data_IF_607960512599
#
_entry.id   IF_607960512599
#
_cell.length_a   1.000
_cell.length_b   1.000
_cell.length_c   1.000
_cell.angle_alpha   90.00
_cell.angle_beta   90.00
_cell.angle_gamma   90.00
#
_symmetry.space_group_name_H-M   'P 1'
#
loop_
_entity.id
_entity.type
_entity.pdbx_description
1 polymer ?
#
# COMPACT_ATOMS: atom_id res chain seq x y z
N UNK A 1 25.52 -17.36 25.24
CA UNK A 1 25.06 -16.16 25.53
C UNK A 1 24.72 -15.22 24.25
N UNK A 2 23.74 -15.95 23.96
CA UNK A 2 23.15 -14.63 22.37
C UNK A 2 22.98 -12.99 23.01
N UNK A 3 23.96 -12.28 22.45
CA UNK A 3 23.88 -10.87 22.58
C UNK A 3 22.13 -10.70 22.34
N UNK A 4 21.86 -9.56 23.06
CA UNK A 4 19.76 -9.69 22.50
C UNK A 4 20.07 -8.22 21.52
N UNK A 5 19.94 -8.14 20.60
CA UNK A 5 19.89 -7.24 19.44
C UNK A 5 19.07 -6.05 19.82
N UNK A 6 20.00 -5.07 19.62
CA UNK A 6 18.58 -3.60 20.25
C UNK A 6 19.04 -2.77 19.24
N UNK A 7 17.75 -2.31 19.08
CA UNK A 7 17.35 -1.86 17.81
C UNK A 7 17.02 0.21 18.04
N UNK A 8 18.09 0.99 17.70
CA UNK A 8 17.60 2.22 17.82
C UNK A 8 16.46 3.06 17.19
N UNK A 9 15.52 3.47 17.92
CA UNK A 9 14.15 4.20 17.14
C UNK A 9 14.43 5.51 16.71
N UNK A 10 13.39 5.73 16.07
CA UNK A 10 13.30 7.29 15.12
C UNK A 10 12.02 7.06 14.70
N UNK A 11 11.27 8.02 15.00
CA UNK A 11 10.00 8.78 14.79
C UNK A 11 10.01 9.33 12.65
N UNK A 12 9.11 8.99 12.15
CA UNK A 12 9.85 9.48 10.41
C UNK A 12 8.46 9.53 10.29
N UNK A 13 8.64 10.78 9.02
CA UNK A 13 7.15 10.82 8.85
C UNK A 13 7.41 10.58 6.82
N UNK A 14 7.08 9.67 6.47
CA UNK A 14 5.95 9.69 5.41
C UNK A 14 4.97 9.85 4.80
N UNK A 15 4.88 11.03 3.92
CA UNK A 15 4.14 11.94 3.92
C UNK A 15 3.04 12.27 4.98
N UNK A 16 2.06 11.67 5.00
CA UNK A 16 1.09 11.77 5.62
C UNK A 16 1.24 11.01 7.09
N UNK A 17 1.71 9.90 6.74
CA UNK A 17 2.28 8.63 7.98
C UNK A 17 3.46 9.61 8.63
N UNK A 18 3.27 9.35 10.26
CA UNK A 18 4.13 8.91 10.93
C UNK A 18 4.60 7.61 11.41
N UNK A 19 5.80 7.35 11.46
CA UNK A 19 6.42 5.72 11.47
C UNK A 19 7.64 5.04 12.35
N UNK A 20 7.61 4.66 13.50
CA UNK A 20 8.78 4.21 13.65
C UNK A 20 9.57 3.65 12.67
N UNK A 21 10.50 4.01 12.10
CA UNK A 21 11.56 3.41 12.15
C UNK A 21 12.74 2.89 13.29
N UNK A 22 13.38 1.55 12.77
CA UNK A 22 14.06 1.03 13.62
C UNK A 22 15.54 0.58 13.43
N UNK A 23 16.72 0.58 13.31
CA UNK A 23 18.03 0.36 12.42
C UNK A 23 18.54 -0.51 13.42
N UNK A 24 19.10 -1.54 13.06
CA UNK A 24 19.73 -2.34 13.70
C UNK A 24 21.42 -2.16 13.90
N UNK A 25 22.01 -2.59 14.74
CA UNK A 25 23.40 -2.47 14.95
C UNK A 25 24.36 -2.68 13.66
N UNK A 26 23.22 -3.30 13.30
CA UNK A 26 24.27 -3.53 11.26
C UNK A 26 23.96 -2.91 10.19
N UNK A 27 23.09 -1.53 10.75
CA UNK A 27 22.70 -0.62 10.05
C UNK A 27 21.88 -0.66 8.77
N UNK A 28 20.78 -2.33 9.28
CA UNK A 28 19.51 -2.56 8.35
C UNK A 28 18.46 -1.78 9.28
N UNK A 29 17.62 -1.27 8.46
CA UNK A 29 16.56 -1.29 8.85
C UNK A 29 15.18 -2.12 8.98
N UNK A 30 14.55 -1.69 9.67
CA UNK A 30 12.90 -2.56 10.47
C UNK A 30 11.80 -1.52 10.64
N UNK A 31 10.82 -2.38 9.89
CA UNK A 31 9.44 -1.22 10.59
C UNK A 31 9.04 -2.49 11.39
N UNK A 32 8.09 -1.79 12.54
CA UNK A 32 6.86 -3.03 13.21
C UNK A 32 5.84 -3.44 12.37
N UNK A 33 5.41 -4.89 12.16
CA UNK A 33 4.54 -5.33 12.01
C UNK A 33 2.99 -4.82 12.02
N UNK A 34 3.03 -4.26 13.43
CA UNK A 34 1.80 -3.58 13.13
C UNK A 34 1.72 -2.09 12.51
N UNK A 35 2.74 -1.54 12.06
CA UNK A 35 2.83 0.13 11.60
C UNK A 35 2.57 -0.42 10.06
N UNK A 36 2.67 -1.49 9.75
CA UNK A 36 3.44 -1.90 8.02
C UNK A 36 1.80 -2.27 8.26
N UNK A 37 1.09 -2.69 8.81
CA UNK A 37 -0.88 -2.97 8.28
C UNK A 37 -1.37 -1.56 8.30
N UNK A 38 -0.94 -0.93 9.47
CA UNK A 38 -1.87 0.42 9.85
C UNK A 38 -1.52 1.35 8.39
N UNK A 39 -0.39 1.31 7.86
CA UNK A 39 -0.29 2.33 6.80
C UNK A 39 -1.09 2.11 5.40
N UNK A 40 -1.55 1.06 5.42
CA UNK A 40 -2.39 1.17 4.29
C UNK A 40 -3.81 0.56 4.48
N UNK A 41 -4.25 1.14 6.05
CA UNK A 41 -5.58 1.08 6.50
C UNK A 41 -5.99 -0.60 7.10
N UNK A 42 -5.23 -0.93 7.15
CA UNK A 42 -5.22 -2.92 7.90
C UNK A 42 -4.90 -2.68 9.34
N UNK A 43 -6.12 -3.76 9.86
CA UNK A 43 -5.53 -4.77 11.52
C UNK A 43 -4.39 -5.33 11.58
N UNK A 44 -3.50 -5.00 12.54
CA UNK A 44 -2.37 -5.70 12.33
C UNK A 44 -2.35 -7.19 12.55
N UNK A 45 -3.17 -7.87 12.41
CA UNK A 45 -3.50 -9.42 12.14
C UNK A 45 -3.44 -9.68 10.97
N UNK A 46 -3.79 -8.77 10.00
CA UNK A 46 -3.52 -8.88 8.41
C UNK A 46 -1.97 -9.13 8.04
N UNK A 47 -1.31 -8.19 8.41
CA UNK A 47 0.74 -8.29 8.03
C UNK A 47 0.55 -9.98 8.61
N UNK A 48 0.26 -10.17 10.21
CA UNK A 48 0.72 -11.84 10.50
C UNK A 48 0.20 -12.26 9.68
N UNK A 49 -0.89 -12.48 9.58
CA UNK A 49 -1.90 -13.53 8.30
C UNK A 49 -1.05 -13.81 6.99
N UNK A 50 -0.41 -12.52 6.21
CA UNK A 50 0.27 -12.43 5.04
C UNK A 50 1.70 -13.21 5.30
N UNK A 51 2.58 -13.05 6.48
CA UNK A 51 3.63 -13.87 6.53
C UNK A 51 3.34 -15.25 6.75
N UNK A 52 2.17 -15.76 6.06
CA UNK A 52 2.02 -17.45 6.87
C UNK A 52 1.06 -17.94 5.06
N UNK A 53 1.33 -16.80 4.53
CA UNK A 53 0.67 -17.26 3.39
C UNK A 53 1.33 -17.54 2.42
N UNK A 54 0.82 -17.78 1.10
CA UNK A 54 1.15 -18.34 -0.09
C UNK A 54 2.06 -17.10 -0.74
N UNK A 55 1.12 -16.00 -0.61
CA UNK A 55 1.65 -14.83 -1.13
C UNK A 55 3.30 -14.51 -1.07
N UNK A 56 3.35 -14.43 -0.10
CA UNK A 56 4.67 -14.12 0.27
C UNK A 56 5.97 -14.68 -0.67
N UNK A 57 5.62 -15.74 -0.50
CA UNK A 57 6.45 -16.88 -1.25
C UNK A 57 6.69 -16.50 -3.07
N UNK A 58 5.22 -15.79 -3.35
CA UNK A 58 5.19 -15.71 -4.91
C UNK A 58 5.54 -14.42 -5.26
N UNK A 59 6.32 -13.07 -4.21
CA UNK A 59 6.36 -11.98 -4.13
C UNK A 59 8.00 -11.71 -3.69
N UNK A 60 8.61 -13.03 -3.09
CA UNK A 60 9.95 -12.52 -2.52
C UNK A 60 11.02 -14.39 -2.89
N UNK A 61 9.91 -14.97 -3.49
CA UNK A 61 10.71 -16.32 -4.01
C UNK A 61 10.15 -17.53 -3.17
N UNK A 62 10.65 -18.95 -3.75
CA UNK A 62 10.06 -19.91 -3.07
C UNK A 62 11.16 -20.43 -2.16
N UNK A 63 12.96 -19.48 -2.27
CA UNK A 63 13.28 -19.96 -1.09
C UNK A 63 13.25 -18.83 0.36
N UNK A 64 11.85 -18.10 -0.12
CA UNK A 64 11.29 -17.48 1.02
C UNK A 64 10.67 -17.71 2.51
N UNK A 65 11.44 -19.17 3.13
CA UNK A 65 10.41 -19.35 3.67
C UNK A 65 9.45 -18.77 5.30
N UNK A 66 8.90 -18.89 5.41
CA UNK A 66 8.41 -18.97 6.85
C UNK A 66 8.38 -18.03 7.37
N UNK A 67 8.78 -16.35 7.14
CA UNK A 67 9.17 -15.48 7.55
C UNK A 67 8.66 -15.07 9.48
N UNK A 68 9.11 -15.80 10.17
CA UNK A 68 8.63 -15.55 11.61
C UNK A 68 9.20 -14.26 11.97
N UNK A 69 8.12 -13.09 12.65
CA UNK A 69 9.05 -11.73 12.78
C UNK A 69 9.42 -11.95 13.99
N UNK A 70 10.96 -11.32 13.83
CA UNK A 70 11.80 -11.41 15.31
C UNK A 70 11.61 -10.32 16.00
N UNK A 71 11.38 -10.39 17.12
CA UNK A 71 11.37 -9.76 18.19
C UNK A 71 12.25 -9.26 18.83
N UNK A 72 12.49 -7.87 18.59
CA UNK A 72 13.63 -7.40 18.48
C UNK A 72 13.43 -6.24 20.04
N UNK A 73 14.34 -5.69 20.73
CA UNK A 73 14.59 -4.88 21.87
C UNK A 73 14.85 -3.75 21.10
N UNK A 74 14.04 -2.63 21.46
CA UNK A 74 14.68 -1.27 21.79
C UNK A 74 14.93 -0.76 22.50
N UNK A 75 16.23 0.17 22.02
CA UNK A 75 16.84 0.77 23.22
C UNK A 75 16.31 1.51 24.22
N UNK A 76 15.92 1.73 25.20
CA UNK A 76 15.07 2.61 26.22
C UNK A 76 15.59 3.76 26.44
N UNK A 77 15.16 4.43 26.07
CA UNK A 77 15.32 6.03 26.94
C UNK A 77 15.71 6.27 28.49
N UNK A 78 16.45 6.35 29.08
CA UNK A 78 16.81 6.54 30.25
C UNK A 78 16.08 6.92 31.30
N UNK A 79 15.47 6.24 31.91
CA UNK A 79 14.19 6.59 32.72
C UNK A 79 12.81 5.63 32.55
N UNK A 80 12.88 5.04 31.07
CA UNK A 80 11.40 4.73 31.04
C UNK A 80 11.58 2.67 31.38
N UNK A 81 10.90 2.54 32.74
CA UNK A 81 10.99 0.75 33.46
C UNK A 81 10.03 0.48 32.17
N UNK A 82 10.43 -0.50 31.67
CA UNK A 82 10.14 -1.63 30.41
C UNK A 82 10.86 -1.74 29.08
N UNK A 83 11.38 -3.67 29.20
CA UNK A 83 11.87 -3.80 28.09
C UNK A 83 10.61 -3.77 27.01
N UNK A 84 10.29 -2.64 25.93
CA UNK A 84 9.94 -2.57 24.89
C UNK A 84 10.65 -3.63 24.00
N UNK A 85 9.73 -4.55 23.43
CA UNK A 85 9.86 -5.38 22.21
C UNK A 85 8.94 -5.27 21.11
N UNK A 86 9.25 -5.39 19.98
CA UNK A 86 8.18 -5.62 18.62
C UNK A 86 8.69 -6.74 18.19
N UNK A 87 7.65 -6.59 17.03
CA UNK A 87 7.56 -8.27 15.96
C UNK A 87 8.18 -6.91 14.69
N UNK A 88 9.99 -7.10 14.67
CA UNK A 88 9.86 -6.74 13.44
C UNK A 88 10.20 -7.18 12.03
N UNK A 89 9.82 -6.03 10.58
CA UNK A 89 9.93 -6.75 9.66
C UNK A 89 10.93 -5.73 8.84
N UNK A 90 12.02 -6.68 8.49
CA UNK A 90 12.52 -6.07 6.96
C UNK A 90 11.65 -5.17 6.29
N UNK A 91 12.85 -3.91 5.78
CA UNK A 91 11.58 -3.39 4.57
C UNK A 91 11.30 -4.19 3.69
N UNK A 92 11.76 -5.16 2.96
CA UNK A 92 11.62 -6.19 1.75
C UNK A 92 9.99 -6.76 1.74
N UNK A 93 9.54 -7.05 3.32
CA UNK A 93 8.59 -7.89 3.94
C UNK A 93 7.03 -6.84 3.79
N UNK A 94 7.92 -5.74 4.56
CA UNK A 94 6.56 -4.62 4.49
C UNK A 94 6.38 -3.88 2.99
N UNK A 95 7.26 -4.19 2.10
CA UNK A 95 6.55 -3.49 0.68
C UNK A 95 6.35 -4.71 -0.02
N UNK A 96 6.49 -5.97 0.23
CA UNK A 96 5.51 -7.02 -0.46
C UNK A 96 4.16 -7.16 0.39
N UNK A 97 3.97 -6.97 1.47
CA UNK A 97 3.03 -6.92 2.48
C UNK A 97 1.95 -6.02 1.14
N UNK A 98 2.53 -4.48 1.17
CA UNK A 98 1.70 -2.95 0.76
C UNK A 98 1.74 -3.87 -0.86
N UNK A 99 2.49 -4.31 -1.93
CA UNK A 99 2.17 -4.64 -2.90
C UNK A 99 1.26 -6.12 -3.20
N UNK A 100 1.06 -6.84 -2.03
CA UNK A 100 0.05 -7.86 -1.72
C UNK A 100 -1.40 -7.18 -1.83
N UNK A 101 -1.18 -6.11 -0.27
CA UNK A 101 -2.79 -5.31 -0.65
C UNK A 101 -3.29 -4.89 -1.79
N UNK A 102 -2.15 -4.35 -2.58
CA UNK A 102 -2.55 -3.96 -3.97
C UNK A 102 -3.19 -4.52 -5.11
N UNK A 103 -2.85 -5.94 -4.92
CA UNK A 103 -3.51 -7.23 -5.64
C UNK A 103 -5.06 -7.72 -5.18
N UNK A 104 -5.23 -7.21 -3.82
CA UNK A 104 -6.21 -7.12 -3.34
C UNK A 104 -7.11 -6.10 -3.31
N UNK A 105 -6.77 -5.09 -4.38
CA UNK A 105 -7.46 -3.57 -4.55
C UNK A 105 -7.44 -2.59 -3.25
N UNK A 106 -6.75 -3.00 -2.64
CA UNK A 106 -6.45 -1.86 -1.51
C UNK A 106 -5.83 -0.53 -2.22
N UNK A 107 -6.60 0.70 -2.88
CA UNK A 107 -6.50 1.72 -3.16
C UNK A 107 -5.24 2.63 -2.31
N UNK A 108 -5.48 2.65 -0.79
CA UNK A 108 -4.26 3.20 0.10
C UNK A 108 -3.20 3.01 -0.44
N UNK A 109 -3.23 1.33 -0.16
CA UNK A 109 -1.71 0.53 -0.62
C UNK A 109 -1.12 1.18 -2.23
N UNK A 110 -2.07 0.81 -2.74
CA UNK A 110 -1.38 1.15 -4.08
C UNK A 110 -0.68 2.71 -4.38
N UNK A 111 -2.06 3.51 -3.90
CA UNK A 111 -1.24 4.82 -4.03
C UNK A 111 0.07 4.95 -3.00
N UNK A 112 0.29 4.88 -1.79
CA UNK A 112 1.63 4.52 -1.38
C UNK A 112 2.66 4.09 -1.79
N UNK A 113 2.49 2.42 -2.59
CA UNK A 113 3.91 2.02 -2.87
C UNK A 113 4.22 3.15 -4.62
N UNK A 114 3.31 3.73 -5.16
CA UNK A 114 3.32 4.21 -5.92
C UNK A 114 4.48 5.19 -5.85
N UNK A 115 3.53 6.20 -4.81
CA UNK A 115 3.87 7.54 -4.17
C UNK A 115 5.09 7.20 -3.47
N UNK A 116 5.79 6.41 -3.14
CA UNK A 116 7.53 5.85 -2.41
C UNK A 116 7.90 5.71 -3.54
N UNK A 117 7.63 4.32 -4.63
CA UNK A 117 8.37 4.47 -6.19
C UNK A 117 9.11 5.82 -6.68
N UNK A 118 7.77 6.63 -7.03
CA UNK A 118 8.20 8.19 -7.37
C UNK A 118 9.30 8.51 -6.61
N UNK A 119 8.79 9.01 -5.33
CA UNK A 119 9.93 9.51 -4.60
C UNK A 119 11.61 9.11 -5.05
N UNK A 120 11.47 7.93 -4.44
CA UNK A 120 13.30 7.13 -4.59
C UNK A 120 13.30 7.66 -5.72
N UNK A 121 12.88 7.48 -7.16
CA UNK A 121 13.62 8.23 -8.40
C UNK A 121 13.68 9.75 -8.26
N UNK A 122 13.13 10.12 -8.04
CA UNK A 122 12.99 11.67 -7.94
C UNK A 122 13.74 11.90 -7.07
N UNK A 123 14.60 11.12 -5.68
CA UNK A 123 15.61 11.58 -5.19
C UNK A 123 17.03 11.06 -5.65
N UNK A 124 16.94 9.97 -6.59
CA UNK A 124 18.29 9.70 -7.60
C UNK A 124 18.18 10.82 -8.25
N UNK A 125 17.01 11.01 -9.25
CA UNK A 125 17.41 12.30 -10.28
C UNK A 125 17.68 13.19 -9.93
N UNK A 126 17.58 13.73 -8.27
CA UNK A 126 17.70 14.78 -7.50
C UNK A 126 19.28 15.12 -7.50
N UNK A 127 19.84 13.84 -6.97
CA UNK A 127 21.10 13.32 -6.62
C UNK A 127 22.38 13.85 -8.00
N UNK A 128 21.34 13.39 -9.34
CA UNK A 128 21.81 13.35 -10.29
C UNK A 128 22.53 14.74 -11.75
N UNK A 129 20.99 15.60 -10.83
CA UNK A 129 20.97 16.80 -11.31
C UNK A 129 21.33 18.26 -10.40
N UNK A 130 21.96 17.63 -9.14
CA UNK A 130 22.61 18.59 -8.21
C UNK A 130 21.25 19.56 -7.58
N UNK A 131 19.73 18.75 -7.42
CA UNK A 131 18.94 19.38 -6.87
C UNK A 131 18.69 18.96 -5.41
N UNK A 132 19.23 19.98 -4.39
CA UNK A 132 19.00 19.52 -2.73
C UNK A 132 17.42 20.16 -2.86
N UNK A 133 16.56 18.96 -2.30
CA UNK A 133 15.46 19.16 -1.41
C UNK A 133 15.63 18.57 -0.20
N UNK A 134 14.79 19.23 0.62
CA UNK A 134 14.41 18.67 2.18
C UNK A 134 13.59 18.24 2.50
N UNK A 135 13.56 17.32 3.49
CA UNK A 135 13.15 15.82 3.62
C UNK A 135 10.98 16.82 3.98
N UNK A 136 11.06 17.76 4.48
CA UNK A 136 10.14 17.95 4.46
C UNK A 136 9.14 18.80 3.13
N UNK A 137 10.10 19.06 2.23
CA UNK A 137 9.31 19.47 0.77
C UNK A 137 8.76 17.85 0.17
N UNK A 138 10.11 17.06 0.49
CA UNK A 138 9.67 15.60 0.24
C UNK A 138 8.82 15.04 0.39
N UNK A 139 8.12 15.48 1.55
CA UNK A 139 6.99 14.84 2.71
C UNK A 139 6.07 15.54 2.25
N UNK A 140 5.71 16.93 1.64
CA UNK A 140 4.65 17.53 1.11
C UNK A 140 4.21 16.64 -0.05
N UNK A 141 5.13 16.60 -1.55
CA UNK A 141 5.09 16.19 -2.20
C UNK A 141 4.58 15.03 -2.42
N UNK A 142 4.98 14.41 -1.29
CA UNK A 142 4.86 12.45 -1.43
C UNK A 142 2.97 12.52 -0.64
N UNK A 143 2.34 13.61 0.04
CA UNK A 143 0.79 13.98 0.47
C UNK A 143 -0.09 14.31 -0.64
N UNK A 144 0.70 15.37 -1.26
CA UNK A 144 -0.15 15.69 -2.60
C UNK A 144 -0.21 14.52 -3.34
N UNK A 145 0.93 14.08 -4.00
CA UNK A 145 0.80 12.96 -4.68
C UNK A 145 -0.28 11.33 -4.24
N UNK A 146 0.00 11.38 -2.62
CA UNK A 146 -1.02 9.96 -2.90
C UNK A 146 -2.35 10.79 -2.18
N UNK A 147 -2.65 11.95 -2.32
CA UNK A 147 -3.94 12.53 -2.43
C UNK A 147 -4.70 12.53 -3.87
N UNK A 148 -3.37 12.63 -4.60
CA UNK A 148 -4.12 12.79 -6.15
C UNK A 148 -4.69 11.44 -7.07
N UNK A 149 -3.57 10.54 -6.32
CA UNK A 149 -3.98 9.19 -6.82
C UNK A 149 -4.81 9.05 -5.72
N UNK A 150 -5.34 8.84 -5.07
CA UNK A 150 -6.52 8.57 -4.03
C UNK A 150 -7.85 9.00 -4.87
N UNK A 151 -8.02 10.64 -5.15
CA UNK A 151 -8.70 10.92 -6.02
C UNK A 151 -8.85 10.35 -7.17
N UNK A 152 -7.85 10.28 -7.89
CA UNK A 152 -8.18 9.57 -9.76
C UNK A 152 -8.43 7.77 -9.24
N UNK A 153 -8.04 7.07 -8.53
CA UNK A 153 -8.53 5.58 -8.03
C UNK A 153 -9.86 5.74 -7.49
N UNK A 154 -10.49 6.63 -7.07
CA UNK A 154 -12.30 6.80 -6.91
C UNK A 154 -12.89 7.18 -7.78
N UNK A 155 -12.59 8.43 -8.16
CA UNK A 155 -13.54 8.44 -9.86
C UNK A 155 -13.52 7.69 -10.58
N UNK A 156 -12.62 6.83 -11.32
CA UNK A 156 -11.88 5.76 -11.81
C UNK A 156 -12.93 4.45 -11.23
N UNK A 157 -13.34 4.64 -10.10
CA UNK A 157 -13.94 3.05 -9.36
C UNK A 157 -15.38 3.55 -9.56
N UNK A 158 -15.81 5.18 -9.51
CA UNK A 158 -17.23 5.28 -9.78
C UNK A 158 -17.83 5.26 -11.62
N UNK A 159 -16.56 5.75 -12.18
CA UNK A 159 -16.80 5.41 -13.62
C UNK A 159 -17.08 4.11 -14.48
N UNK A 160 -16.25 3.12 -13.42
CA UNK A 160 -16.33 1.42 -13.57
C UNK A 160 -17.96 1.16 -13.21
N UNK A 161 -18.45 1.59 -12.06
CA UNK A 161 -19.85 0.84 -11.02
C UNK A 161 -20.62 1.65 -12.53
N UNK A 162 -20.45 2.64 -12.93
CA UNK A 162 -21.68 3.36 -13.92
C UNK A 162 -22.04 2.91 -14.82
N UNK A 163 -20.54 1.77 -15.62
CA UNK A 163 -20.91 1.30 -16.71
C UNK A 163 -21.23 0.21 -16.34
N UNK A 164 -20.96 -0.40 -15.57
CA UNK A 164 -21.74 -1.97 -15.15
C UNK A 164 -23.16 -1.44 -15.15
N UNK A 165 -23.68 -0.35 -14.39
CA UNK A 165 -24.86 -0.45 -14.05
C UNK A 165 -25.98 0.09 -15.41
N UNK A 166 -25.21 0.68 -15.89
CA UNK A 166 -25.61 1.35 -17.62
C UNK A 166 -25.75 -0.24 -18.66
N UNK A 167 -24.60 -0.67 -18.38
CA UNK A 167 -24.58 -1.94 -19.33
C UNK A 167 -26.12 -3.03 -18.54
N UNK A 168 -26.19 -3.20 -16.64
CA UNK A 168 -27.37 -3.88 -17.08
C UNK A 168 -28.82 -3.69 -17.08
N UNK A 169 -28.70 -2.04 -16.86
CA UNK A 169 -30.28 -1.32 -17.89
C UNK A 169 -30.31 -1.59 -18.82
N UNK A 170 -29.55 -1.34 -19.72
CA UNK A 170 -29.84 -1.96 -21.42
C UNK A 170 -29.99 -3.09 -21.44
N UNK A 171 -29.00 -3.71 -20.61
CA UNK A 171 -29.70 -5.19 -21.09
C UNK A 171 -31.32 -5.93 -20.47
N UNK A 172 -31.45 -5.23 -19.57
CA UNK A 172 -33.08 -5.02 -19.02
C UNK A 172 -34.19 -5.09 -19.90
N UNK A 173 -33.94 -3.13 -20.62
CA UNK A 173 -34.52 -2.89 -21.26
C UNK A 173 -34.69 -3.36 -22.83
N UNK A 174 -33.64 -4.08 -23.60
CA UNK A 174 -33.14 -4.89 -24.48
C UNK A 174 -34.13 -6.05 -24.58
N UNK A 175 -34.32 -6.72 -23.38
CA UNK A 175 -35.14 -7.79 -22.78
C UNK A 175 -36.56 -7.58 -22.96
N UNK A 176 -36.67 -6.46 -22.48
CA UNK A 176 -37.88 -5.85 -22.21
C UNK A 176 -38.76 -5.70 -23.72
N UNK A 177 -38.38 -4.77 -24.57
CA UNK A 177 -38.42 -4.20 -25.74
C UNK A 177 -38.84 -5.93 -26.96
N UNK A 178 -37.70 -6.83 -26.76
CA UNK A 178 -37.97 -7.81 -27.54
C UNK A 178 -39.28 -8.87 -27.05
N UNK A 179 -39.64 -8.77 -25.99
CA UNK A 179 -40.46 -9.68 -25.04
C UNK A 179 -41.94 -8.95 -25.56
N UNK A 180 -41.93 -7.73 -25.75
CA UNK A 180 -43.04 -6.85 -26.58
C UNK A 180 -42.92 -6.90 -28.11
N UNK A 181 -42.59 -7.66 -28.18
CA UNK A 181 -42.25 -7.75 -29.81
C UNK A 181 -41.44 -6.27 -30.27
N UNK A 182 -40.86 -5.98 -29.93
CA UNK A 182 -39.96 -5.03 -30.46
C UNK A 182 -38.58 -4.88 -30.64
N UNK A 183 -38.32 -4.83 -32.17
CA UNK A 183 -36.63 -4.71 -32.27
C UNK A 183 -35.96 -3.93 -31.76
N UNK A 184 -35.25 -3.69 -30.91
CA UNK A 184 -34.18 -3.12 -30.02
C UNK A 184 -33.11 -2.19 -30.75
N UNK A 185 -32.85 -2.70 -32.07
CA UNK A 185 -31.75 -1.66 -32.84
C UNK A 185 -32.89 -1.74 -34.46
N UNK A 186 -34.02 -2.27 -34.69
CA UNK A 186 -34.73 -1.47 -35.43
C UNK A 186 -34.66 0.27 -36.27
N UNK A 187 -34.38 0.87 -37.06
CA UNK A 187 -33.88 1.99 -37.20
C UNK A 187 -35.41 2.30 -37.34
N UNK A 188 -35.93 3.59 -37.50
CA UNK A 188 -37.41 3.84 -37.37
C UNK A 188 -37.77 4.20 -38.95
N UNK A 189 -38.51 3.70 -39.90
CA UNK A 189 -38.97 3.70 -40.96
C UNK A 189 -39.25 5.35 -41.82
N UNK A 190 -38.63 5.55 -42.25
CA UNK A 190 -38.68 6.85 -42.73
C UNK A 190 -40.23 7.00 -43.25
N UNK A 191 -41.11 7.46 -42.87
CA UNK A 191 -42.11 7.37 -43.63
C UNK A 191 -41.80 8.54 -44.77
N UNK A 192 -42.07 8.00 -45.86
CA UNK A 192 -42.18 8.94 -47.02
C UNK A 192 -43.38 9.12 -47.62
#
# INVERSE_FOLDING_TARGET
>A
MTESIRATRASVQIGSLEVDAFMLPDGSYRMSQAQVAQAVGKPPVNALRFLGSKAIKGLLGEGYTDYTPQQIEIESEEGKQGQSRFNALPLEVATAYWVNQCFQGNKQALALVMALATETLERRFDNAFGVSRTETERNQRLIQRNQQLERALAELGESFALDDLLRGERDYFERLLRENGIDPWGLPKNED
#
